data_IF_367922914383
#
_entry.id   IF_367922914383
#
_cell.length_a   1.000
_cell.length_b   1.000
_cell.length_c   1.000
_cell.angle_alpha   90.00
_cell.angle_beta   90.00
_cell.angle_gamma   90.00
#
_symmetry.space_group_name_H-M   'P 1'
#
loop_
_entity.id
_entity.type
_entity.pdbx_description
1 polymer ?
#
# COMPACT_ATOMS: atom_id res chain seq x y z
N UNK A 1 -23.27 -41.43 38.06
CA UNK A 1 -23.14 -41.48 36.56
C UNK A 1 -22.50 -40.57 35.97
N UNK A 2 -21.15 -40.02 35.78
CA UNK A 2 -20.38 -38.62 35.58
C UNK A 2 -19.38 -39.03 34.85
N UNK A 3 -19.62 -38.59 33.49
CA UNK A 3 -18.77 -38.17 32.39
C UNK A 3 -17.21 -38.36 32.44
N UNK A 4 -17.13 -39.12 31.51
CA UNK A 4 -15.66 -39.18 31.10
C UNK A 4 -14.57 -38.00 30.82
N UNK A 5 -13.58 -37.86 31.73
CA UNK A 5 -12.54 -36.79 31.16
C UNK A 5 -11.45 -37.37 30.71
N UNK A 6 -11.49 -37.13 28.87
CA UNK A 6 -10.32 -36.84 28.36
C UNK A 6 -9.01 -35.82 28.21
N UNK A 7 -8.17 -36.53 28.63
CA UNK A 7 -7.01 -35.15 28.94
C UNK A 7 -6.64 -34.51 27.40
N UNK A 8 -6.94 -33.31 26.77
CA UNK A 8 -6.69 -32.51 25.38
C UNK A 8 -5.57 -32.44 26.05
N UNK A 9 -4.30 -33.00 26.22
CA UNK A 9 -2.93 -32.37 26.37
C UNK A 9 -2.40 -31.84 25.38
N UNK A 10 -2.70 -30.59 25.10
CA UNK A 10 -2.24 -29.53 24.42
C UNK A 10 -1.09 -29.54 23.74
N UNK A 11 -0.22 -30.26 23.09
CA UNK A 11 0.89 -30.51 22.48
C UNK A 11 1.50 -29.13 21.87
N UNK A 12 2.30 -28.17 22.95
CA UNK A 12 2.71 -26.92 22.57
C UNK A 12 4.22 -27.95 21.93
N UNK A 13 4.01 -28.25 20.61
CA UNK A 13 5.25 -28.20 19.97
C UNK A 13 5.99 -26.94 19.68
N UNK A 14 7.22 -26.78 19.87
CA UNK A 14 8.27 -26.40 19.75
C UNK A 14 8.63 -25.18 17.83
N UNK A 15 8.11 -23.68 17.84
CA UNK A 15 8.24 -23.36 16.90
C UNK A 15 9.73 -22.80 17.43
N UNK A 16 10.79 -23.37 17.01
CA UNK A 16 12.03 -22.85 16.52
C UNK A 16 11.91 -21.54 16.43
N UNK A 17 12.39 -20.58 17.25
CA UNK A 17 12.19 -19.55 16.73
C UNK A 17 13.21 -18.81 15.48
N UNK A 18 12.88 -18.57 14.74
CA UNK A 18 13.44 -18.39 12.78
C UNK A 18 13.83 -16.84 13.79
N UNK A 19 15.12 -16.86 14.26
CA UNK A 19 15.37 -15.47 14.72
C UNK A 19 15.08 -14.39 13.43
N UNK A 20 14.17 -13.82 13.39
CA UNK A 20 13.65 -12.53 12.51
C UNK A 20 15.06 -11.03 12.97
N UNK A 21 16.03 -11.90 11.59
CA UNK A 21 16.88 -10.29 11.50
C UNK A 21 16.16 -9.25 10.97
N UNK A 22 15.90 -8.29 11.37
CA UNK A 22 15.43 -7.15 11.02
C UNK A 22 16.40 -6.09 10.18
N UNK A 23 17.79 -6.43 10.23
CA UNK A 23 18.30 -5.90 8.94
C UNK A 23 18.14 -6.83 7.96
N UNK A 24 18.21 -7.73 7.77
CA UNK A 24 18.19 -8.64 6.56
C UNK A 24 16.49 -8.03 6.12
N UNK A 25 15.40 -8.30 6.46
CA UNK A 25 14.12 -8.00 6.09
C UNK A 25 14.27 -6.03 5.71
N UNK A 26 14.84 -4.99 6.19
CA UNK A 26 14.90 -3.91 6.02
C UNK A 26 15.53 -3.70 4.77
N UNK A 27 16.49 -4.44 4.87
CA UNK A 27 17.52 -4.27 3.37
C UNK A 27 16.56 -4.58 1.84
N UNK A 28 15.79 -6.08 2.16
CA UNK A 28 15.15 -6.58 1.23
C UNK A 28 14.06 -5.39 0.50
N UNK A 29 13.16 -5.12 1.57
CA UNK A 29 12.24 -4.62 1.38
C UNK A 29 12.62 -2.84 0.92
N UNK A 30 13.64 -2.36 1.17
CA UNK A 30 14.23 -1.24 0.25
C UNK A 30 14.72 -1.88 -1.18
N UNK A 31 14.90 -2.40 -1.48
CA UNK A 31 15.59 -3.10 -2.57
C UNK A 31 14.29 -3.39 -3.43
N UNK A 32 13.33 -3.58 -3.09
CA UNK A 32 12.20 -3.76 -3.50
C UNK A 32 11.26 -2.77 -3.69
N UNK A 33 11.19 -1.56 -3.20
CA UNK A 33 10.69 -0.59 -3.77
C UNK A 33 11.42 0.63 -4.60
N UNK A 34 13.01 0.01 -4.18
CA UNK A 34 14.05 0.76 -5.41
C UNK A 34 13.70 0.21 -6.80
N UNK A 35 13.41 -1.31 -6.58
CA UNK A 35 13.15 -2.22 -7.87
C UNK A 35 11.49 -1.19 -8.39
N UNK A 36 10.41 -1.05 -7.71
CA UNK A 36 9.77 -0.43 -8.15
C UNK A 36 9.43 1.09 -8.54
N UNK A 37 10.14 1.60 -7.90
CA UNK A 37 10.65 2.85 -8.00
C UNK A 37 11.07 3.26 -8.81
N UNK A 38 12.74 3.52 -8.61
CA UNK A 38 13.69 3.54 -9.21
C UNK A 38 14.64 2.67 -9.92
N UNK A 39 14.49 1.84 -10.62
CA UNK A 39 15.35 0.48 -11.31
C UNK A 39 14.71 1.15 -12.92
N UNK A 40 13.35 1.52 -13.51
CA UNK A 40 13.18 0.94 -14.17
C UNK A 40 11.36 2.31 -14.36
N UNK A 41 11.42 3.24 -15.76
CA UNK A 41 9.96 3.75 -15.19
C UNK A 41 9.00 2.90 -16.01
N UNK A 42 9.00 1.99 -16.71
CA UNK A 42 8.08 0.81 -17.01
C UNK A 42 7.47 -0.14 -15.65
N UNK A 43 8.11 -0.50 -14.95
CA UNK A 43 8.40 -1.15 -13.56
C UNK A 43 6.80 -0.31 -12.86
N UNK A 44 7.56 0.95 -12.63
CA UNK A 44 6.36 2.35 -11.71
C UNK A 44 5.25 2.30 -12.32
N UNK A 45 5.08 2.52 -13.88
CA UNK A 45 4.03 2.31 -14.10
C UNK A 45 3.07 0.98 -13.99
N UNK A 46 3.28 0.37 -14.65
CA UNK A 46 2.73 -1.16 -14.25
C UNK A 46 2.43 -1.15 -13.47
N UNK A 47 3.23 -1.36 -12.09
CA UNK A 47 2.76 -1.47 -10.76
C UNK A 47 1.72 -0.94 -10.41
N UNK A 48 2.14 0.86 -10.34
CA UNK A 48 1.12 1.61 -9.27
C UNK A 48 0.68 2.64 -10.49
N UNK A 49 0.50 2.17 -11.66
CA UNK A 49 -0.26 3.05 -12.77
C UNK A 49 0.27 4.92 -13.00
N UNK A 50 1.45 5.36 -12.29
CA UNK A 50 1.99 6.33 -12.52
C UNK A 50 3.22 5.98 -13.06
N UNK A 51 3.90 7.38 -13.61
CA UNK A 51 5.12 7.56 -13.62
C UNK A 51 5.91 7.94 -12.73
N UNK A 52 7.36 8.06 -12.37
CA UNK A 52 8.15 7.28 -11.19
C UNK A 52 7.89 9.36 -10.88
N UNK A 53 7.86 10.56 -11.85
CA UNK A 53 8.14 11.80 -11.25
C UNK A 53 6.53 11.94 -10.42
N UNK A 54 5.08 11.69 -10.94
CA UNK A 54 4.13 11.78 -10.81
C UNK A 54 3.91 11.17 -9.22
N UNK A 55 4.57 9.80 -8.79
CA UNK A 55 4.66 9.22 -7.30
C UNK A 55 5.35 9.71 -6.79
N UNK A 56 6.37 10.78 -6.86
CA UNK A 56 7.42 11.33 -6.20
C UNK A 56 6.46 12.66 -5.58
N UNK A 57 5.59 13.46 -6.47
CA UNK A 57 4.93 14.31 -6.49
C UNK A 57 3.88 13.94 -5.57
N UNK A 58 3.27 12.72 -5.59
CA UNK A 58 2.39 12.32 -4.54
C UNK A 58 2.65 12.08 -3.36
N UNK A 59 3.67 11.75 -3.10
CA UNK A 59 4.26 11.42 -1.98
C UNK A 59 4.87 12.72 -1.70
N UNK A 60 5.02 13.71 -1.71
CA UNK A 60 5.26 14.68 -1.94
C UNK A 60 3.88 15.74 -1.23
N UNK A 61 2.85 16.06 -2.21
CA UNK A 61 1.40 16.13 -1.77
C UNK A 61 1.16 15.23 -0.22
N UNK A 62 0.96 14.44 -0.21
CA UNK A 62 0.17 13.39 0.50
C UNK A 62 1.46 13.66 2.30
N UNK A 63 2.56 14.07 2.14
CA UNK A 63 3.09 14.71 3.47
C UNK A 63 2.84 15.66 3.96
N UNK A 64 2.87 16.97 2.80
CA UNK A 64 2.80 18.48 3.10
C UNK A 64 1.33 18.58 3.52
N UNK A 65 0.41 18.24 3.06
CA UNK A 65 -0.95 18.62 2.53
C UNK A 65 -1.89 17.40 3.62
N UNK A 66 -1.63 16.09 2.91
CA UNK A 66 -2.18 15.07 3.63
C UNK A 66 -2.15 14.89 5.50
N UNK A 67 -0.46 15.08 5.64
CA UNK A 67 -0.16 14.65 6.66
C UNK A 67 0.27 13.19 6.76
N UNK A 68 0.40 12.59 5.61
CA UNK A 68 0.90 11.00 5.69
C UNK A 68 2.22 11.34 6.45
N UNK A 69 2.46 10.83 7.65
CA UNK A 69 4.06 10.35 8.49
C UNK A 69 4.84 8.84 8.00
N UNK A 70 5.83 9.43 7.81
CA UNK A 70 6.93 8.14 8.09
C UNK A 70 6.62 7.39 9.54
N UNK A 71 6.18 5.74 9.47
CA UNK A 71 6.38 5.22 11.29
C UNK A 71 7.80 4.78 11.01
N UNK A 72 8.01 4.26 12.52
CA UNK A 72 8.99 3.64 12.48
C UNK A 72 9.75 2.15 11.97
N UNK A 73 8.42 1.74 11.29
CA UNK A 73 8.60 0.82 10.54
C UNK A 73 8.89 0.72 9.22
N UNK A 74 8.54 2.24 8.58
CA UNK A 74 7.47 2.03 7.07
C UNK A 74 7.04 3.58 6.66
N UNK A 75 7.90 3.72 5.73
CA UNK A 75 7.93 4.92 4.80
C UNK A 75 6.05 5.21 4.45
N UNK A 76 6.46 6.97 4.05
CA UNK A 76 5.18 7.50 3.55
C UNK A 76 5.35 6.99 2.13
N UNK A 77 6.45 6.48 1.58
CA UNK A 77 6.49 6.43 0.05
C UNK A 77 6.27 4.53 -0.10
N UNK A 78 6.68 3.57 0.91
CA UNK A 78 6.22 2.32 1.13
C UNK A 78 4.84 2.40 1.23
N UNK A 79 4.12 2.90 2.72
CA UNK A 79 2.39 2.67 2.10
C UNK A 79 1.88 3.42 1.22
N UNK A 80 2.46 4.59 0.34
CA UNK A 80 1.91 4.68 -0.80
C UNK A 80 2.08 3.84 -2.19
N UNK A 81 3.16 3.38 -1.68
CA UNK A 81 3.21 2.34 -3.35
C UNK A 81 2.42 1.10 -3.11
N UNK A 82 2.44 0.56 -1.62
CA UNK A 82 1.13 -0.55 -1.45
C UNK A 82 0.07 -0.37 -1.93
N UNK A 83 -0.61 0.61 -1.68
CA UNK A 83 -1.61 1.18 -1.87
C UNK A 83 -1.75 1.73 -3.63
N UNK A 84 -1.28 1.88 -4.06
CA UNK A 84 -1.41 1.69 -5.31
C UNK A 84 -1.43 0.41 -5.80
N UNK A 85 -0.31 -0.32 -5.77
CA UNK A 85 -0.32 -1.88 -5.93
C UNK A 85 -1.92 -2.23 -6.14
N UNK A 86 -1.96 -2.28 -4.97
CA UNK A 86 -3.48 -2.51 -4.59
C UNK A 86 -4.92 -2.22 -5.33
N UNK A 87 -4.60 -1.05 -6.01
CA UNK A 87 -5.48 -0.03 -6.52
C UNK A 87 -5.20 -0.66 -8.19
N UNK A 88 -3.97 -0.09 -8.10
CA UNK A 88 -3.86 -0.97 -9.81
C UNK A 88 -4.02 -2.14 -10.20
N UNK A 89 -3.96 -3.35 -9.57
CA UNK A 89 -4.49 -4.72 -9.75
C UNK A 89 -5.42 -5.23 -9.00
N UNK A 90 -6.23 -4.34 -8.40
CA UNK A 90 -7.00 -5.35 -7.35
C UNK A 90 -6.25 -6.62 -6.61
N UNK A 91 -5.04 -6.05 -6.10
CA UNK A 91 -4.89 -7.21 -5.19
C UNK A 91 -4.73 -7.37 -4.24
N UNK A 92 -4.70 -8.59 -3.40
CA UNK A 92 -5.17 -8.87 -2.13
C UNK A 92 -4.56 -8.34 -0.86
N UNK A 93 -4.35 -8.30 0.28
CA UNK A 93 -3.52 -7.53 1.43
C UNK A 93 -2.64 -9.17 1.38
N UNK A 94 -3.13 -10.37 0.88
CA UNK A 94 -2.41 -12.10 1.20
C UNK A 94 -1.33 -11.46 0.47
N UNK A 95 -1.54 -11.22 -1.26
CA UNK A 95 -0.40 -11.30 -2.49
C UNK A 95 1.02 -9.86 -1.52
N UNK A 96 0.20 -8.57 -1.00
CA UNK A 96 1.19 -7.26 -0.62
C UNK A 96 2.14 -7.62 0.23
N UNK A 97 1.68 -8.18 1.51
CA UNK A 97 2.24 -8.76 2.75
C UNK A 97 3.61 -9.44 2.17
N UNK A 98 3.22 -10.51 0.98
CA UNK A 98 4.50 -11.12 0.56
C UNK A 98 5.65 -10.32 -0.05
N UNK A 99 5.06 -9.28 -1.58
CA UNK A 99 5.88 -8.47 -2.28
C UNK A 99 6.64 -7.49 -0.91
N UNK A 100 5.75 -6.90 -0.23
CA UNK A 100 6.72 -5.81 0.67
C UNK A 100 7.46 -6.43 2.01
N UNK A 101 7.09 -8.06 2.07
CA UNK A 101 7.94 -8.41 3.45
C UNK A 101 6.88 -7.92 4.50
N UNK A 102 5.53 -7.60 4.90
CA UNK A 102 5.10 -6.93 5.86
C UNK A 102 4.33 -7.92 6.45
N UNK A 103 3.92 -7.80 7.44
CA UNK A 103 2.44 -8.17 8.26
C UNK A 103 1.07 -7.67 7.34
N UNK A 104 0.43 -8.38 7.34
CA UNK A 104 -0.70 -8.34 7.10
C UNK A 104 -1.58 -7.38 7.71
N UNK A 105 -1.54 -6.92 9.12
CA UNK A 105 -1.93 -5.94 9.79
C UNK A 105 -1.24 -4.61 8.99
N UNK A 106 -0.18 -4.39 9.45
CA UNK A 106 0.81 -3.00 8.50
C UNK A 106 0.18 -2.69 7.41
N UNK A 107 -0.25 -4.02 6.56
CA UNK A 107 -0.81 -3.57 4.81
C UNK A 107 -2.01 -3.23 4.66
N UNK A 108 -2.88 -3.12 6.00
CA UNK A 108 -4.16 -2.92 5.96
C UNK A 108 -4.09 -1.38 6.72
N UNK A 109 -3.15 -1.21 8.17
CA UNK A 109 -3.00 0.19 8.35
C UNK A 109 -2.33 0.94 7.39
N UNK A 110 -1.21 0.82 6.63
CA UNK A 110 -0.93 1.27 5.61
C UNK A 110 -1.75 1.83 4.89
N UNK A 111 -2.97 1.00 3.87
CA UNK A 111 -3.92 1.11 3.35
C UNK A 111 -5.28 1.93 3.74
N UNK A 112 -5.48 1.85 5.06
CA UNK A 112 -6.34 2.86 5.33
C UNK A 112 -5.61 4.61 5.87
N UNK A 113 -4.31 4.37 6.27
CA UNK A 113 -4.02 5.30 6.60
C UNK A 113 -3.92 6.40 4.87
N UNK A 114 -3.31 5.58 3.95
CA UNK A 114 -3.13 5.94 2.05
C UNK A 114 -4.52 6.85 1.94
N UNK A 115 -5.85 5.81 2.47
CA UNK A 115 -7.32 5.92 1.63
C UNK A 115 -7.68 7.20 2.58
N UNK A 116 -7.65 7.27 3.45
CA UNK A 116 -7.25 9.31 4.60
C UNK A 116 -7.09 10.80 3.99
N UNK A 117 -5.90 9.68 3.64
CA UNK A 117 -4.99 11.09 2.87
C UNK A 117 -5.10 11.22 1.66
N UNK A 118 -5.59 10.44 0.88
CA UNK A 118 -5.98 10.77 -0.47
C UNK A 118 -7.62 11.31 -0.47
N UNK A 119 -8.25 10.57 0.09
CA UNK A 119 -9.56 11.52 0.24
C UNK A 119 -9.52 13.03 0.79
N UNK A 120 -8.50 13.21 1.49
CA UNK A 120 -8.39 14.86 1.96
C UNK A 120 -7.80 15.57 0.59
N UNK A 121 -6.96 14.81 -0.06
CA UNK A 121 -6.38 15.48 -1.33
C UNK A 121 -7.55 15.42 -2.07
N UNK A 122 -8.29 14.96 -2.37
CA UNK A 122 -9.54 14.04 -3.34
C UNK A 122 -9.64 16.05 -4.15
N UNK A 123 -10.04 16.94 -3.77
CA UNK A 123 -10.60 18.24 -4.25
C UNK A 123 -9.38 18.92 -4.77
N UNK A 124 -8.14 18.77 -4.05
CA UNK A 124 -7.36 19.45 -4.95
C UNK A 124 -6.98 18.72 -6.11
N UNK A 125 -6.80 17.68 -6.38
CA UNK A 125 -6.38 16.15 -7.35
C UNK A 125 -6.82 16.39 -8.76
N UNK A 126 -8.46 16.27 -8.20
CA UNK A 126 -9.71 16.12 -8.85
C UNK A 126 -10.19 17.24 -9.91
N UNK A 127 -10.15 17.59 -10.99
CA UNK A 127 -10.54 18.30 -11.71
C UNK A 127 -12.32 18.30 -11.46
N UNK A 128 -13.05 18.91 -11.29
CA UNK A 128 -14.28 19.05 -11.24
C UNK A 128 -14.68 18.69 -13.13
N UNK A 129 -15.39 17.82 -13.24
CA UNK A 129 -15.83 17.57 -14.54
C UNK A 129 -17.31 18.93 -14.96
N UNK A 130 -16.43 19.93 -16.21
CA UNK A 130 -17.01 20.40 -16.80
C UNK A 130 -18.33 20.01 -17.42
N UNK A 131 -19.48 20.08 -17.07
CA UNK A 131 -20.77 19.80 -18.13
C UNK A 131 -20.30 20.31 -19.51
N UNK A 132 -19.93 19.13 -20.75
CA UNK A 132 -19.84 19.56 -21.92
C UNK A 132 -21.40 20.24 -22.22
N UNK A 133 -21.51 21.38 -22.67
CA UNK A 133 -22.76 22.29 -22.45
C UNK A 133 -22.92 21.39 -24.41
N UNK A 134 -24.06 21.13 -24.37
CA UNK A 134 -24.37 20.74 -25.62
C UNK A 134 -24.63 22.33 -26.19
N UNK A 135 -23.64 22.05 -27.63
CA UNK A 135 -23.78 23.51 -27.99
C UNK A 135 -25.19 23.54 -28.93
N UNK A 136 -26.09 24.24 -28.48
CA UNK A 136 -27.39 24.56 -29.16
C UNK A 136 -27.53 24.86 -30.35
N UNK A 137 -27.43 23.85 -31.51
CA UNK A 137 -28.19 24.28 -32.62
C UNK A 137 -27.40 25.27 -33.40
N UNK A 138 -27.18 24.82 -34.97
CA UNK A 138 -26.90 25.76 -36.23
C UNK A 138 -27.34 24.82 -37.06
N UNK A 139 -28.66 24.78 -37.42
CA UNK A 139 -28.77 24.84 -38.79
C UNK A 139 -28.33 24.30 -40.24
N UNK A 140 -29.02 23.15 -40.77
CA UNK A 140 -29.23 22.73 -42.10
C UNK A 140 -30.14 21.48 -42.59
#
# INVERSE_FOLDING_TARGET
>A
MASYGHSLRRRCRNRREVRYRMSVRVSKIISHLHYIINDNGSVCIDKLRMDRNAFHTLVLLTKDIGGLTDSKSMSSSEKLAMFLNILAHHEKNRSIKVDYIRSGWSVSQAFNECLSVILKLAPLLLVDPKPVLEDGIEDR
#
